data_IF_096602870043
#
_entry.id   IF_096602870043
#
_cell.length_a   1.000
_cell.length_b   1.000
_cell.length_c   1.000
_cell.angle_alpha   90.00
_cell.angle_beta   90.00
_cell.angle_gamma   90.00
#
_symmetry.space_group_name_H-M   'P 1'
#
loop_
_entity.id
_entity.type
_entity.pdbx_description
1 polymer ?
#
# COMPACT_ATOMS: atom_id res chain seq x y z
N UNK A 1 -6.14 0.74 7.00
CA UNK A 1 -4.16 1.04 7.44
C UNK A 1 -4.28 -0.75 8.13
N UNK A 2 -2.72 -0.57 7.83
CA UNK A 2 -2.33 -1.92 8.10
C UNK A 2 -1.40 -2.46 9.28
N UNK A 3 -1.66 -2.77 10.52
CA UNK A 3 -0.88 -2.91 11.17
C UNK A 3 0.45 -4.21 11.48
N UNK A 4 1.83 -3.71 11.42
CA UNK A 4 2.85 -4.22 10.70
C UNK A 4 4.11 -4.22 12.36
N UNK A 5 4.82 -5.44 12.37
CA UNK A 5 5.84 -5.35 13.52
C UNK A 5 5.66 -6.90 13.93
N UNK A 6 6.67 -6.82 14.99
CA UNK A 6 6.62 -8.45 16.02
C UNK A 6 5.50 -8.74 16.30
N UNK A 7 4.97 -10.14 15.91
CA UNK A 7 3.99 -10.84 16.17
C UNK A 7 3.40 -10.81 15.52
N UNK A 8 2.81 -9.95 14.56
CA UNK A 8 1.43 -9.64 13.44
C UNK A 8 1.42 -11.04 11.84
N UNK A 9 2.89 -10.45 11.76
CA UNK A 9 2.83 -11.87 10.83
C UNK A 9 4.34 -12.58 10.97
N UNK A 10 4.39 -13.87 10.39
CA UNK A 10 5.14 -14.77 10.13
C UNK A 10 6.47 -14.28 9.66
N UNK A 11 6.42 -13.19 8.78
CA UNK A 11 7.59 -12.29 8.12
C UNK A 11 7.66 -10.53 9.11
N UNK A 12 8.70 -10.73 10.24
CA UNK A 12 8.41 -10.04 11.43
C UNK A 12 9.86 -9.53 11.21
N UNK A 13 9.79 -9.13 9.95
CA UNK A 13 11.11 -8.12 9.56
C UNK A 13 10.82 -6.81 9.30
N UNK A 14 9.90 -6.00 9.62
CA UNK A 14 9.47 -4.59 9.57
C UNK A 14 10.02 -4.32 10.49
N UNK A 15 9.92 -4.25 11.62
CA UNK A 15 9.96 -3.72 13.04
C UNK A 15 10.74 -4.87 14.19
N UNK A 16 11.99 -5.37 14.58
CA UNK A 16 11.82 -5.91 15.20
C UNK A 16 11.67 -5.85 16.53
N UNK A 17 11.37 -5.13 17.27
CA UNK A 17 10.92 -4.64 18.63
C UNK A 17 10.02 -4.12 18.66
N UNK A 18 9.26 -3.58 17.97
CA UNK A 18 8.02 -2.95 17.72
C UNK A 18 6.57 -2.96 16.72
N UNK A 19 5.74 -2.81 17.20
CA UNK A 19 4.65 -2.73 16.07
C UNK A 19 4.08 -1.35 16.06
N UNK A 20 3.67 -1.03 14.49
CA UNK A 20 3.53 0.11 14.51
C UNK A 20 1.69 -0.04 12.74
N UNK A 21 1.26 1.05 12.38
CA UNK A 21 0.32 1.48 12.38
C UNK A 21 0.51 2.33 10.87
N UNK A 22 0.36 1.52 9.89
CA UNK A 22 0.84 2.43 8.47
C UNK A 22 -1.01 2.57 7.68
N UNK A 23 -1.50 3.89 7.73
CA UNK A 23 -2.50 4.68 6.60
C UNK A 23 -2.32 3.86 5.46
N UNK A 24 -3.71 3.71 4.23
CA UNK A 24 -3.45 3.47 3.79
C UNK A 24 -4.96 4.08 2.57
N UNK A 25 -6.01 3.82 3.70
CA UNK A 25 -7.54 4.58 3.03
C UNK A 25 -7.64 4.95 4.01
N UNK A 26 -8.81 6.04 4.00
CA UNK A 26 -9.53 6.31 4.83
C UNK A 26 -10.97 6.65 4.42
N UNK A 27 -12.38 6.15 5.11
CA UNK A 27 -14.19 6.44 4.54
C UNK A 27 -13.92 7.14 5.79
N UNK A 28 -15.08 7.93 5.37
CA UNK A 28 -15.99 9.12 5.64
C UNK A 28 -17.28 9.14 5.57
N UNK A 29 -18.39 8.40 6.11
CA UNK A 29 -19.54 7.72 5.82
C UNK A 29 -19.84 7.27 4.75
N UNK A 30 -20.27 8.06 3.44
CA UNK A 30 -19.84 6.96 2.00
C UNK A 30 -18.44 7.53 0.92
N UNK A 31 -17.64 8.23 1.98
CA UNK A 31 -16.88 8.91 1.06
C UNK A 31 -15.42 7.95 1.12
N UNK A 32 -15.11 7.78 0.36
CA UNK A 32 -13.80 7.64 0.46
C UNK A 32 -12.37 8.81 -0.03
N UNK A 33 -11.68 8.63 1.17
CA UNK A 33 -11.13 10.39 0.58
C UNK A 33 -9.83 9.72 -0.37
N UNK A 34 -9.38 11.16 -0.88
CA UNK A 34 -8.41 11.13 -1.79
C UNK A 34 -6.95 11.09 -1.49
N UNK A 35 -5.82 10.86 -2.20
CA UNK A 35 -4.80 10.74 -1.30
C UNK A 35 -4.22 12.01 -0.70
N UNK A 36 -4.17 12.84 -1.17
CA UNK A 36 -3.88 14.64 -0.45
C UNK A 36 -4.98 14.25 1.04
N UNK A 37 -6.11 14.27 0.99
CA UNK A 37 -6.82 14.45 2.30
C UNK A 37 -6.33 13.34 2.75
N UNK A 38 -5.90 12.05 2.57
CA UNK A 38 -5.37 10.96 3.72
C UNK A 38 -4.11 11.35 4.11
N UNK A 39 -3.09 12.02 3.13
CA UNK A 39 -1.72 12.68 3.64
C UNK A 39 -1.85 13.24 4.58
N UNK A 40 -2.84 14.61 4.59
CA UNK A 40 -2.92 15.77 5.08
C UNK A 40 -3.83 15.05 6.80
N UNK A 41 -4.80 14.10 6.59
CA UNK A 41 -5.24 13.46 7.85
C UNK A 41 -4.33 13.17 8.80
N UNK A 42 -3.13 12.18 7.68
CA UNK A 42 -2.18 11.50 8.20
C UNK A 42 -0.89 12.26 9.38
N UNK A 43 -0.59 13.78 8.62
CA UNK A 43 -0.02 14.77 9.11
C UNK A 43 -0.28 15.11 10.46
N UNK A 44 -1.40 15.73 10.49
CA UNK A 44 -1.98 15.98 11.37
C UNK A 44 -2.30 14.94 13.15
N UNK A 45 -2.72 13.73 12.60
CA UNK A 45 -2.74 12.72 13.30
C UNK A 45 -1.39 12.09 13.75
N UNK A 46 -0.34 12.17 13.10
CA UNK A 46 0.91 12.06 13.06
C UNK A 46 1.19 10.54 13.00
N UNK A 47 0.64 9.96 12.20
CA UNK A 47 0.21 8.72 11.61
C UNK A 47 1.32 8.39 10.42
N UNK A 48 2.00 7.33 10.28
CA UNK A 48 2.53 6.86 8.71
C UNK A 48 1.58 6.27 7.82
N UNK A 49 1.96 6.88 6.81
CA UNK A 49 1.45 6.63 5.49
C UNK A 49 1.68 5.51 4.74
N UNK A 50 1.43 4.69 4.06
CA UNK A 50 2.10 3.92 2.93
C UNK A 50 2.34 5.13 1.67
N UNK A 51 3.48 4.73 1.37
CA UNK A 51 4.44 5.85 0.01
C UNK A 51 3.92 5.44 -1.01
N UNK A 52 4.14 6.65 -2.11
CA UNK A 52 3.41 6.34 -3.09
C UNK A 52 4.85 5.84 -3.89
N UNK A 53 4.56 4.36 -4.97
CA UNK A 53 5.65 3.78 -5.41
C UNK A 53 5.94 4.53 -6.71
N UNK A 54 4.80 4.81 -7.46
CA UNK A 54 4.92 5.50 -8.63
C UNK A 54 3.40 5.75 -8.92
N UNK A 55 3.25 6.67 -10.39
CA UNK A 55 1.87 6.89 -11.21
C UNK A 55 2.39 6.54 -12.62
N UNK A 56 1.04 5.92 -13.31
CA UNK A 56 1.58 5.02 -14.36
C UNK A 56 0.28 4.21 -14.72
N UNK A 57 0.41 3.51 -16.10
CA UNK A 57 -0.66 2.39 -16.40
C UNK A 57 -0.62 0.93 -15.52
N UNK A 58 -1.35 0.23 -15.80
CA UNK A 58 -1.12 -1.08 -15.53
C UNK A 58 -0.12 -1.81 -15.96
N UNK A 59 -0.16 -1.81 -16.94
CA UNK A 59 1.16 -2.15 -17.85
C UNK A 59 2.41 -2.51 -17.29
N UNK A 60 2.94 -0.15 -17.09
CA UNK A 60 4.25 -0.49 -16.27
C UNK A 60 4.41 -0.90 -15.10
N UNK A 61 3.01 -0.84 -14.16
CA UNK A 61 2.99 -1.71 -12.90
C UNK A 61 3.25 -2.62 -12.89
N UNK A 62 3.18 -3.43 -14.13
CA UNK A 62 3.18 -5.15 -14.20
C UNK A 62 5.13 -5.59 -14.68
N UNK A 63 5.28 -4.53 -15.26
CA UNK A 63 6.50 -4.58 -15.78
C UNK A 63 7.56 -4.15 -15.17
N UNK A 64 7.28 -3.43 -13.53
CA UNK A 64 8.23 -3.14 -12.34
C UNK A 64 7.87 -4.38 -11.66
N UNK A 65 7.07 -4.60 -11.26
CA UNK A 65 6.83 -5.80 -10.45
C UNK A 65 7.31 -7.14 -10.61
N UNK A 66 7.46 -7.46 -12.19
CA UNK A 66 8.69 -8.41 -12.70
C UNK A 66 10.18 -7.93 -12.32
N UNK A 67 10.62 -6.86 -12.62
CA UNK A 67 12.15 -6.74 -12.81
C UNK A 67 12.77 -5.90 -11.44
N UNK A 68 12.02 -5.23 -10.28
CA UNK A 68 12.67 -4.89 -9.59
C UNK A 68 11.85 -4.90 -8.23
N UNK A 69 11.59 -5.97 -7.45
CA UNK A 69 10.61 -5.82 -5.83
C UNK A 69 11.17 -5.95 -4.52
N UNK A 70 11.59 -4.60 -4.26
CA UNK A 70 12.86 -4.31 -3.09
C UNK A 70 11.93 -3.28 -2.25
N UNK A 71 11.18 -4.01 -1.48
CA UNK A 71 10.49 -3.17 -0.32
C UNK A 71 11.15 -2.01 -0.33
N UNK A 72 10.00 -0.61 0.19
CA UNK A 72 10.91 0.82 0.45
C UNK A 72 10.37 0.96 1.53
N UNK A 73 9.87 0.35 2.49
CA UNK A 73 9.25 0.25 3.46
C UNK A 73 10.20 -0.72 5.09
N UNK A 74 11.21 -1.34 4.55
CA UNK A 74 11.76 -2.08 5.42
C UNK A 74 13.46 -1.22 5.60
N UNK A 75 13.76 -1.35 6.06
CA UNK A 75 15.37 -0.88 6.46
C UNK A 75 16.20 -1.71 6.28
N UNK A 76 15.62 -2.83 5.90
CA UNK A 76 16.41 -4.02 5.37
C UNK A 76 16.56 -4.03 3.93
N UNK A 77 17.08 -3.53 2.83
CA UNK A 77 17.09 -3.25 1.53
C UNK A 77 16.96 -4.59 0.70
N UNK A 78 17.25 -5.89 1.83
CA UNK A 78 17.36 -6.84 0.75
C UNK A 78 15.46 -7.90 0.98
N UNK A 79 14.72 -7.03 1.36
CA UNK A 79 13.33 -7.93 1.92
C UNK A 79 12.49 -7.70 0.24
N UNK A 80 12.71 -8.56 -0.81
CA UNK A 80 11.47 -8.34 -1.63
C UNK A 80 9.75 -8.24 -1.24
N UNK A 81 9.48 -7.35 -1.60
CA UNK A 81 8.10 -6.56 -1.40
C UNK A 81 6.93 -8.12 -1.55
N UNK A 82 6.03 -7.85 -0.71
CA UNK A 82 5.24 -9.24 -1.44
C UNK A 82 3.91 -8.74 -2.09
N UNK A 83 3.56 -7.38 -2.65
CA UNK A 83 2.58 -7.01 -3.71
C UNK A 83 2.78 -5.82 -4.14
N UNK A 84 2.15 -4.52 -4.90
CA UNK A 84 1.96 -3.71 -5.04
C UNK A 84 0.44 -3.20 -5.30
N UNK A 85 -0.40 -2.32 -4.73
CA UNK A 85 -1.33 -2.37 -4.50
C UNK A 85 -1.48 -0.92 -5.16
N UNK A 86 -2.27 -1.08 -6.01
CA UNK A 86 -2.76 0.14 -7.44
C UNK A 86 -4.17 0.59 -7.37
N UNK A 87 -4.17 1.61 -7.24
CA UNK A 87 -5.76 2.69 -7.29
C UNK A 87 -5.69 3.46 -8.46
N UNK A 88 -6.82 3.74 -8.99
CA UNK A 88 -7.35 4.69 -10.28
C UNK A 88 -6.72 6.25 -9.23
N UNK A 89 -6.34 7.09 -10.06
CA UNK A 89 -5.93 8.32 -9.22
C UNK A 89 -7.18 8.93 -8.71
N UNK A 90 -8.43 8.80 -9.32
CA UNK A 90 -9.92 9.15 -9.01
C UNK A 90 -10.79 7.73 -8.57
N UNK A 91 -11.18 7.82 -7.49
CA UNK A 91 -12.59 6.54 -6.13
C UNK A 91 -12.84 5.88 -7.97
N UNK A 92 -12.63 5.06 -9.03
CA UNK A 92 -13.85 4.11 -9.33
C UNK A 92 -14.50 3.44 -8.96
N UNK A 93 -16.30 3.20 -9.09
CA UNK A 93 -16.82 1.93 -8.59
C UNK A 93 -17.37 1.06 -10.05
N UNK A 94 -17.60 0.10 -9.91
CA UNK A 94 -18.22 -1.17 -11.06
C UNK A 94 -19.68 -0.68 -10.87
N UNK A 95 -20.03 -0.88 -12.13
CA UNK A 95 -22.17 -0.70 -11.53
C UNK A 95 -22.37 -1.41 -10.98
N UNK A 96 -21.82 -2.15 -9.99
CA UNK A 96 -22.04 -2.86 -9.01
C UNK A 96 -21.88 -2.23 -7.41
N UNK A 97 -21.24 -0.84 -7.72
CA UNK A 97 -21.00 -0.12 -6.40
C UNK A 97 -19.65 -0.76 -5.89
N UNK A 98 -18.74 -1.64 -6.33
CA UNK A 98 -17.64 -1.86 -5.62
C UNK A 98 -16.27 -1.07 -6.03
N UNK A 99 -15.56 -0.84 -5.27
CA UNK A 99 -14.23 -0.35 -5.86
C UNK A 99 -13.48 -0.65 -6.06
N UNK A 100 -13.02 0.25 -7.63
CA UNK A 100 -11.99 -0.89 -8.22
C UNK A 100 -10.61 -0.56 -8.07
N UNK A 101 -10.39 -2.17 -7.60
CA UNK A 101 -8.73 -1.78 -6.80
C UNK A 101 -8.22 -3.02 -7.16
N UNK A 102 -6.84 -2.98 -7.52
CA UNK A 102 -5.99 -3.92 -8.48
C UNK A 102 -5.04 -4.09 -7.23
N UNK A 103 -4.64 -5.23 -7.05
CA UNK A 103 -3.24 -6.19 -6.50
C UNK A 103 -2.35 -6.66 -7.44
N UNK A 104 -1.02 -6.75 -7.57
CA UNK A 104 0.21 -7.39 -8.29
C UNK A 104 0.96 -7.99 -6.78
N UNK A 105 1.38 -9.43 -6.95
CA UNK A 105 1.74 -9.95 -5.96
C UNK A 105 2.83 -10.75 -6.62
N UNK A 106 4.33 -10.86 -6.26
CA UNK A 106 5.40 -11.06 -6.91
C UNK A 106 5.06 -12.18 -7.00
N UNK A 107 4.79 -13.30 -6.04
CA UNK A 107 4.32 -14.58 -6.18
C UNK A 107 3.04 -15.42 -7.19
N UNK A 108 2.56 -14.06 -8.25
CA UNK A 108 2.03 -14.44 -9.22
C UNK A 108 2.86 -14.51 -10.54
N UNK A 109 3.93 -14.11 -9.81
CA UNK A 109 5.11 -14.41 -11.42
C UNK A 109 6.09 -15.33 -11.07
N UNK A 110 6.05 -16.14 -9.75
CA UNK A 110 7.54 -16.99 -9.54
C UNK A 110 6.45 -18.21 -9.09
#
# INVERSE_FOLDING_TARGET
GEGYGKGIHKGGNYLPDSVNFILFDIKIGQWWLTRENIEEIAEMLGIKIVPIVGIGSLDKAVEFAKQDFTSRITENKQFIAEGLIMKPQQELFNCAGKRVITKIKYKDFC
#
